data_IF_451461450003
#
_entry.id   IF_451461450003
#
_cell.length_a   1.000
_cell.length_b   1.000
_cell.length_c   1.000
_cell.angle_alpha   90.00
_cell.angle_beta   90.00
_cell.angle_gamma   90.00
#
_symmetry.space_group_name_H-M   'P 1'
#
loop_
_entity.id
_entity.type
_entity.pdbx_description
1 polymer ?
#
# COMPACT_ATOMS: atom_id res chain seq x y z
N UNK A 1 -15.38 -5.44 39.79
CA UNK A 1 -15.41 -4.00 38.72
C UNK A 1 -14.30 -3.63 38.17
N UNK A 2 -13.34 -3.72 38.71
CA UNK A 2 -11.90 -3.45 38.21
C UNK A 2 -11.47 -4.58 37.19
N UNK A 3 -11.49 -5.83 37.43
CA UNK A 3 -11.61 -6.83 36.18
C UNK A 3 -11.67 -6.94 34.94
N UNK A 4 -12.94 -6.00 34.69
CA UNK A 4 -13.78 -6.13 33.35
C UNK A 4 -13.03 -5.25 32.90
N UNK A 5 -12.25 -3.60 33.40
CA UNK A 5 -12.20 -2.39 32.85
C UNK A 5 -10.24 -3.46 32.54
N UNK A 6 -9.82 -4.48 32.89
CA UNK A 6 -8.51 -4.73 32.61
C UNK A 6 -8.74 -5.15 31.24
N UNK A 7 -9.20 -6.20 31.18
CA UNK A 7 -9.38 -6.68 30.14
C UNK A 7 -10.24 -5.98 28.73
N UNK A 8 -11.00 -5.18 29.02
CA UNK A 8 -11.25 -4.05 27.66
C UNK A 8 -10.18 -3.41 27.61
N UNK A 9 -8.88 -3.04 28.49
CA UNK A 9 -7.67 -2.13 28.08
C UNK A 9 -7.04 -2.88 27.52
N UNK A 10 -6.84 -4.29 27.96
CA UNK A 10 -6.50 -5.64 27.01
C UNK A 10 -6.06 -5.51 26.07
N UNK A 11 -8.00 -5.93 25.41
CA UNK A 11 -7.82 -6.49 24.14
C UNK A 11 -7.45 -4.94 22.89
N UNK A 12 -7.82 -4.02 24.23
CA UNK A 12 -8.43 -2.57 22.89
C UNK A 12 -6.39 -2.41 22.53
N UNK A 13 -5.27 -2.80 23.20
CA UNK A 13 -4.00 -2.82 22.62
C UNK A 13 -3.49 -4.08 22.45
N UNK A 14 -4.22 -5.26 22.88
CA UNK A 14 -3.84 -6.41 21.52
C UNK A 14 -4.53 -5.89 19.90
N UNK A 15 -5.63 -5.28 20.06
CA UNK A 15 -6.28 -4.97 19.28
C UNK A 15 -5.41 -3.68 18.19
N UNK A 16 -4.99 -3.10 18.61
CA UNK A 16 -3.84 -1.92 18.82
C UNK A 16 -2.77 -2.78 18.10
N UNK A 17 -2.21 -3.82 18.72
CA UNK A 17 -1.25 -4.68 18.47
C UNK A 17 -0.78 -5.47 17.15
N UNK A 18 -2.48 -5.99 16.80
CA UNK A 18 -3.11 -6.57 15.85
C UNK A 18 -3.23 -6.20 14.83
N UNK A 19 -3.72 -5.05 14.77
CA UNK A 19 -4.36 -4.04 13.73
C UNK A 19 -3.48 -3.23 13.69
N UNK A 20 -2.03 -2.68 14.37
CA UNK A 20 -0.91 -2.32 13.71
C UNK A 20 -0.07 -3.31 12.79
N UNK A 21 -0.72 -4.00 11.71
CA UNK A 21 0.36 -4.05 10.52
C UNK A 21 0.99 -2.73 10.16
N UNK A 22 2.11 -2.36 10.37
CA UNK A 22 3.02 -0.79 9.83
C UNK A 22 2.04 -0.47 8.79
N UNK A 23 1.73 0.76 8.88
CA UNK A 23 0.78 1.62 8.00
C UNK A 23 1.83 2.13 7.43
N UNK A 24 3.24 1.68 6.98
CA UNK A 24 3.86 2.09 5.92
C UNK A 24 3.35 1.42 5.18
N UNK A 25 2.34 2.12 4.75
CA UNK A 25 2.06 2.06 2.98
C UNK A 25 3.31 2.96 2.83
N UNK A 26 4.60 2.18 2.98
CA UNK A 26 6.02 2.53 2.18
C UNK A 26 5.38 2.32 0.09
N UNK A 27 5.15 3.62 0.27
CA UNK A 27 5.46 3.76 -1.32
C UNK A 27 6.67 2.89 -2.06
N UNK A 28 5.89 2.30 -3.33
CA UNK A 28 6.91 1.48 -4.19
C UNK A 28 8.24 2.74 -4.11
N UNK A 29 9.70 2.09 -4.02
CA UNK A 29 10.68 2.81 -3.79
C UNK A 29 10.56 4.12 -3.39
N UNK A 30 9.69 4.18 -2.55
CA UNK A 30 9.71 5.89 -1.77
C UNK A 30 10.79 6.70 -0.57
N UNK A 31 11.27 4.95 -0.20
CA UNK A 31 12.75 6.08 0.72
C UNK A 31 13.86 5.47 -0.20
N UNK A 32 13.85 5.37 -1.45
CA UNK A 32 15.78 5.99 -1.99
C UNK A 32 15.57 7.14 -2.80
N UNK A 33 14.86 7.95 -2.85
CA UNK A 33 14.99 9.39 -3.23
C UNK A 33 15.52 9.84 -2.22
N UNK A 34 16.87 10.53 -2.25
CA UNK A 34 17.06 11.75 -1.09
C UNK A 34 17.10 12.32 -1.10
N UNK A 35 17.46 13.38 -0.46
CA UNK A 35 17.74 15.15 -0.24
C UNK A 35 18.83 15.43 -1.26
N UNK A 36 20.15 14.22 -1.84
CA UNK A 36 21.05 15.22 -2.33
C UNK A 36 20.82 15.53 -4.07
N UNK A 37 19.60 15.38 -4.39
CA UNK A 37 18.76 16.32 -5.56
C UNK A 37 19.49 17.65 -5.37
N UNK A 38 19.16 18.10 -4.34
CA UNK A 38 19.43 19.56 -4.40
C UNK A 38 20.83 19.97 -4.48
N UNK A 39 21.62 19.41 -4.91
CA UNK A 39 23.02 19.48 -5.05
C UNK A 39 23.43 19.90 -6.39
N UNK A 40 22.36 19.08 -7.34
CA UNK A 40 21.78 19.42 -8.83
C UNK A 40 22.29 20.99 -9.50
N UNK A 41 21.61 21.81 -8.95
CA UNK A 41 22.00 23.21 -9.18
C UNK A 41 23.20 23.70 -9.13
N UNK A 42 24.07 22.85 -7.77
CA UNK A 42 25.74 23.31 -8.09
C UNK A 42 26.09 22.67 -8.84
N UNK A 43 26.17 21.48 -9.37
CA UNK A 43 26.72 20.54 -10.13
C UNK A 43 26.47 21.61 -11.53
N UNK A 44 25.31 21.74 -12.22
CA UNK A 44 24.83 22.81 -13.07
C UNK A 44 25.82 24.04 -13.41
N UNK A 45 25.77 24.37 -12.59
CA UNK A 45 26.64 25.58 -12.34
C UNK A 45 28.38 25.51 -12.24
N UNK A 46 28.66 24.09 -12.03
CA UNK A 46 30.00 24.12 -12.09
C UNK A 46 30.53 23.09 -14.27
N UNK A 47 29.68 22.95 -14.24
CA UNK A 47 29.81 22.07 -16.00
C UNK A 47 29.77 23.00 -17.14
N UNK A 48 31.07 23.54 -17.62
CA UNK A 48 30.84 24.40 -19.22
C UNK A 48 29.16 24.39 -20.06
N UNK A 49 28.47 25.37 -19.73
CA UNK A 49 27.09 25.82 -20.35
C UNK A 49 27.41 24.84 -21.87
N UNK A 50 28.12 24.67 -22.69
CA UNK A 50 28.29 24.45 -24.18
C UNK A 50 28.86 23.00 -23.99
N UNK A 51 28.97 22.04 -23.17
CA UNK A 51 29.27 21.35 -22.89
C UNK A 51 27.84 20.02 -23.15
N UNK A 52 28.21 18.92 -23.44
CA UNK A 52 27.16 18.10 -24.51
C UNK A 52 26.85 16.14 -23.68
N UNK A 53 25.58 16.62 -23.24
CA UNK A 53 25.83 15.58 -22.62
C UNK A 53 24.63 14.34 -23.78
N UNK A 54 25.20 13.18 -23.61
CA UNK A 54 24.51 12.30 -24.41
C UNK A 54 23.40 11.43 -23.47
N UNK A 55 22.35 11.39 -24.43
CA UNK A 55 21.39 10.30 -23.34
C UNK A 55 20.65 10.12 -24.48
N UNK A 56 20.34 8.74 -24.04
CA UNK A 56 18.94 8.13 -25.23
C UNK A 56 17.58 8.62 -24.90
N UNK A 57 17.09 9.42 -25.36
CA UNK A 57 15.75 9.89 -24.92
C UNK A 57 14.94 9.35 -25.08
N UNK A 58 13.74 8.85 -24.86
CA UNK A 58 12.87 8.23 -24.95
C UNK A 58 11.31 9.24 -25.52
N UNK A 59 11.13 8.89 -27.14
CA UNK A 59 10.25 9.84 -27.42
C UNK A 59 8.53 9.50 -26.58
N UNK A 60 8.20 10.66 -26.63
CA UNK A 60 6.77 11.08 -25.80
C UNK A 60 6.48 11.44 -24.63
N UNK A 61 8.02 11.21 -23.84
CA UNK A 61 8.70 11.76 -22.64
C UNK A 61 7.38 12.89 -22.25
N UNK A 62 7.66 14.29 -23.18
CA UNK A 62 6.76 15.34 -23.15
C UNK A 62 5.74 15.38 -23.02
N UNK A 63 4.85 14.24 -23.87
CA UNK A 63 3.56 14.18 -24.07
C UNK A 63 2.47 13.11 -23.16
N UNK A 64 3.60 12.13 -23.22
CA UNK A 64 2.79 11.07 -22.21
C UNK A 64 2.77 10.54 -20.80
N UNK A 65 1.76 10.17 -20.68
CA UNK A 65 1.92 10.04 -18.71
C UNK A 65 3.27 9.38 -18.47
N UNK A 66 3.54 9.34 -16.94
CA UNK A 66 5.00 9.04 -16.73
C UNK A 66 5.02 7.60 -16.57
N UNK A 67 4.11 6.10 -16.36
CA UNK A 67 3.81 4.95 -16.57
C UNK A 67 4.43 4.40 -17.87
N UNK A 68 4.38 5.78 -18.91
CA UNK A 68 4.91 5.02 -20.32
C UNK A 68 6.26 5.01 -20.74
N UNK A 69 7.30 6.06 -19.72
CA UNK A 69 8.54 6.13 -20.30
C UNK A 69 9.23 6.38 -19.09
N UNK A 70 9.07 6.43 -18.34
CA UNK A 70 9.56 6.37 -16.72
C UNK A 70 10.78 5.39 -16.28
N UNK A 71 10.42 3.88 -16.97
CA UNK A 71 11.37 2.79 -16.89
C UNK A 71 12.48 2.52 -17.26
N UNK A 72 12.15 3.09 -18.92
CA UNK A 72 13.39 3.42 -19.91
C UNK A 72 14.05 4.79 -19.27
N UNK A 73 13.26 5.70 -19.49
CA UNK A 73 14.34 6.86 -19.09
C UNK A 73 15.09 7.01 -17.59
N UNK A 74 14.64 6.07 -16.39
CA UNK A 74 15.86 6.30 -15.47
C UNK A 74 16.80 5.10 -16.14
N UNK A 75 16.74 4.24 -16.94
CA UNK A 75 17.90 3.28 -16.94
C UNK A 75 18.77 3.90 -18.29
N UNK A 76 18.01 5.06 -19.07
CA UNK A 76 18.98 5.75 -20.07
C UNK A 76 19.82 6.81 -19.16
N UNK A 77 19.01 7.43 -18.08
CA UNK A 77 19.90 8.08 -17.43
C UNK A 77 20.78 7.75 -16.00
N UNK A 78 21.13 6.48 -15.96
CA UNK A 78 21.86 5.90 -14.58
C UNK A 78 23.32 5.70 -16.39
N UNK A 79 22.69 5.04 -17.14
CA UNK A 79 23.75 5.20 -18.24
C UNK A 79 24.59 6.92 -18.34
N UNK A 80 23.93 7.32 -18.38
CA UNK A 80 24.64 8.87 -19.14
C UNK A 80 24.92 9.23 -18.23
N UNK A 81 24.60 9.63 -16.74
CA UNK A 81 25.92 9.71 -15.60
C UNK A 81 26.65 8.72 -15.69
N UNK A 82 26.84 7.68 -15.34
CA UNK A 82 27.82 7.08 -15.06
C UNK A 82 28.83 7.33 -16.61
N UNK A 83 28.49 7.78 -17.62
CA UNK A 83 29.48 7.85 -18.58
C UNK A 83 30.21 9.42 -18.13
N UNK A 84 29.35 10.08 -17.54
CA UNK A 84 29.49 11.76 -17.43
C UNK A 84 30.61 11.32 -15.87
N UNK A 85 30.04 10.49 -15.20
CA UNK A 85 30.61 10.59 -13.63
C UNK A 85 32.43 10.41 -14.02
N UNK A 86 32.84 9.32 -15.17
CA UNK A 86 34.20 8.74 -15.81
C UNK A 86 35.17 9.51 -16.30
N UNK A 87 34.34 11.69 -16.44
CA UNK A 87 34.93 12.06 -16.99
C UNK A 87 35.51 13.24 -16.00
N UNK A 88 35.16 13.12 -14.21
CA UNK A 88 35.81 13.43 -13.66
C UNK A 88 36.34 12.56 -12.84
N UNK A 89 37.40 13.00 -12.24
CA UNK A 89 38.69 12.20 -11.17
C UNK A 89 37.92 12.12 -10.07
N UNK A 90 38.26 11.08 -9.25
CA UNK A 90 37.85 11.26 -8.14
C UNK A 90 39.08 11.73 -7.15
N UNK A 91 38.79 13.04 -6.88
CA UNK A 91 39.67 13.98 -6.17
C UNK A 91 38.66 13.89 -4.09
N UNK A 92 39.37 13.52 -3.51
CA UNK A 92 38.89 13.41 -2.20
C UNK A 92 38.17 14.71 -1.77
N UNK A 93 38.33 15.95 -1.91
CA UNK A 93 38.35 17.14 -1.33
C UNK A 93 36.50 17.01 -1.42
N UNK A 94 35.87 17.32 -0.39
CA UNK A 94 34.64 17.73 -0.20
C UNK A 94 33.74 18.56 -1.39
N UNK A 95 32.32 17.75 -1.51
CA UNK A 95 31.57 18.58 -2.49
C UNK A 95 32.30 18.53 -3.86
N UNK A 96 32.65 17.52 -4.67
CA UNK A 96 33.50 17.68 -5.68
C UNK A 96 32.17 17.36 -6.91
N UNK A 97 32.12 17.74 -8.15
CA UNK A 97 31.36 17.40 -9.23
C UNK A 97 31.32 15.81 -9.61
N UNK A 98 32.25 14.84 -9.20
CA UNK A 98 32.48 13.47 -9.03
C UNK A 98 31.57 13.15 -7.41
N UNK A 99 31.52 13.18 -6.79
CA UNK A 99 31.15 13.23 -5.11
C UNK A 99 29.25 13.31 -5.66
N UNK A 100 29.36 14.72 -6.40
CA UNK A 100 27.65 14.93 -6.47
C UNK A 100 26.96 13.59 -7.21
N UNK A 101 27.71 13.48 -8.88
CA UNK A 101 27.60 12.83 -9.93
C UNK A 101 27.32 11.40 -9.40
N UNK A 102 28.31 10.69 -8.47
CA UNK A 102 27.83 9.07 -8.01
C UNK A 102 27.10 9.27 -7.35
N UNK A 103 26.62 9.84 -6.35
CA UNK A 103 25.18 9.94 -5.47
C UNK A 103 24.34 9.46 -6.47
N UNK A 104 23.83 10.92 -7.18
CA UNK A 104 22.87 11.13 -8.63
C UNK A 104 22.64 9.50 -9.17
N UNK A 105 23.79 8.97 -9.42
CA UNK A 105 24.02 7.52 -10.19
C UNK A 105 23.51 6.39 -9.16
N UNK A 106 23.70 6.39 -8.10
CA UNK A 106 23.35 5.82 -6.97
C UNK A 106 21.83 5.55 -6.51
N UNK A 107 21.40 7.02 -6.72
CA UNK A 107 19.71 7.66 -6.76
C UNK A 107 19.15 6.63 -7.86
N UNK A 108 19.60 6.98 -8.76
CA UNK A 108 18.83 6.42 -10.33
C UNK A 108 18.90 5.16 -10.66
N UNK A 109 20.21 4.15 -9.82
CA UNK A 109 20.28 3.22 -10.09
C UNK A 109 19.67 1.96 -9.08
N UNK A 110 19.26 2.83 -7.85
CA UNK A 110 18.33 2.46 -6.83
C UNK A 110 16.72 2.63 -7.45
N UNK A 111 16.84 3.53 -8.59
CA UNK A 111 15.05 3.22 -8.95
C UNK A 111 15.03 2.29 -10.27
N UNK A 112 16.17 2.18 -10.73
CA UNK A 112 16.08 1.09 -11.98
C UNK A 112 15.93 -0.65 -11.14
N UNK A 113 16.61 -0.91 -10.54
CA UNK A 113 16.61 -2.00 -9.56
C UNK A 113 15.18 -1.81 -8.62
N UNK A 114 14.37 -0.98 -8.22
CA UNK A 114 13.43 -0.87 -7.68
C UNK A 114 11.77 -1.31 -9.02
N UNK A 115 12.41 -0.47 -10.36
CA UNK A 115 11.42 -0.81 -11.56
C UNK A 115 11.52 -2.41 -12.15
N UNK A 116 12.46 -3.26 -11.56
CA UNK A 116 12.80 -4.24 -12.45
C UNK A 116 12.03 -5.40 -11.19
N UNK A 117 12.06 -4.69 -9.80
CA UNK A 117 11.61 -5.76 -8.82
C UNK A 117 10.32 -5.59 -8.80
N UNK A 118 9.49 -4.53 -9.03
CA UNK A 118 7.77 -4.09 -9.25
C UNK A 118 7.86 -4.02 -10.60
N UNK A 119 7.53 -5.11 -11.34
CA UNK A 119 7.28 -5.62 -12.79
C UNK A 119 5.38 -4.64 -12.92
N UNK A 120 5.76 -3.14 -12.92
CA UNK A 120 4.36 -2.68 -13.27
C UNK A 120 3.88 -3.37 -14.16
N UNK A 121 2.64 -3.91 -14.04
CA UNK A 121 2.08 -4.64 -15.46
C UNK A 121 1.80 -3.54 -16.14
N UNK A 122 1.32 -2.37 -15.63
CA UNK A 122 1.03 -1.30 -16.72
C UNK A 122 1.75 -0.17 -17.42
N UNK A 123 3.33 -0.53 -17.12
CA UNK A 123 4.55 -0.04 -17.54
C UNK A 123 4.59 -0.44 -19.25
N UNK A 124 4.10 0.27 -20.32
CA UNK A 124 3.87 -0.31 -21.32
C UNK A 124 5.31 0.21 -21.80
N UNK A 125 6.46 -0.62 -22.16
CA UNK A 125 8.00 -0.06 -23.18
C UNK A 125 7.02 0.68 -24.36
N UNK A 126 7.90 1.81 -24.68
CA UNK A 126 7.70 3.18 -25.40
C UNK A 126 7.74 2.05 -27.25
N UNK A 127 6.75 1.91 -27.86
CA UNK A 127 6.85 1.21 -29.06
C UNK A 127 8.34 1.90 -29.88
N UNK A 128 8.60 3.22 -29.07
CA UNK A 128 9.77 3.56 -30.34
C UNK A 128 11.04 3.43 -28.89
N UNK A 129 12.14 3.09 -29.96
CA UNK A 129 13.47 3.11 -29.50
C UNK A 129 14.02 4.47 -29.35
N UNK A 130 14.63 4.37 -27.80
CA UNK A 130 15.50 5.81 -27.38
C UNK A 130 16.37 6.10 -28.74
N UNK A 131 16.44 7.47 -28.46
CA UNK A 131 17.51 7.92 -29.89
C UNK A 131 18.21 8.53 -28.91
N UNK A 132 19.81 8.48 -29.49
CA UNK A 132 20.63 9.48 -29.12
C UNK A 132 20.36 11.00 -29.22
N UNK A 133 20.65 11.95 -28.37
CA UNK A 133 20.25 13.31 -28.49
C UNK A 133 21.51 13.96 -27.54
N UNK A 134 21.47 15.01 -28.04
CA UNK A 134 22.79 16.19 -27.27
C UNK A 134 22.42 16.91 -26.48
N UNK A 135 22.60 17.16 -25.37
CA UNK A 135 21.65 18.06 -23.98
C UNK A 135 22.61 19.06 -23.82
N UNK A 136 22.63 20.14 -23.40
CA UNK A 136 23.31 20.80 -22.01
C UNK A 136 23.33 20.73 -21.29
N UNK A 137 23.89 21.04 -19.86
CA UNK A 137 23.62 20.37 -18.72
C UNK A 137 22.39 20.72 -18.28
N UNK A 138 21.88 21.71 -18.17
CA UNK A 138 20.78 22.92 -17.65
C UNK A 138 19.78 21.89 -18.15
N UNK A 139 19.52 21.18 -19.38
CA UNK A 139 18.46 20.54 -20.06
C UNK A 139 18.46 19.25 -19.80
N UNK A 140 19.78 18.42 -19.78
CA UNK A 140 19.99 17.33 -19.24
C UNK A 140 19.56 16.63 -17.65
N UNK A 141 19.74 18.08 -17.05
CA UNK A 141 19.24 17.77 -15.24
C UNK A 141 18.27 18.33 -14.97
N UNK A 142 17.29 19.11 -16.21
CA UNK A 142 15.87 19.20 -16.43
C UNK A 142 15.24 18.19 -16.35
N UNK A 143 15.92 17.31 -17.50
CA UNK A 143 15.15 15.69 -17.93
C UNK A 143 15.77 15.05 -16.39
N UNK A 144 16.35 14.76 -15.85
CA UNK A 144 16.83 14.29 -14.94
C UNK A 144 15.89 14.41 -13.53
N UNK A 145 15.89 15.71 -13.28
CA UNK A 145 14.64 16.04 -12.57
C UNK A 145 12.84 15.96 -12.64
N UNK A 146 12.69 16.31 -13.52
CA UNK A 146 11.46 15.70 -14.25
C UNK A 146 11.06 13.89 -13.96
N UNK A 147 12.35 13.24 -14.62
CA UNK A 147 12.06 11.94 -14.09
C UNK A 147 11.96 11.64 -12.17
N UNK A 148 12.58 11.98 -11.69
CA UNK A 148 13.04 11.93 -10.53
C UNK A 148 11.34 12.41 -9.89
N UNK A 149 10.38 13.58 -10.19
CA UNK A 149 10.03 13.79 -9.94
C UNK A 149 8.58 12.87 -10.45
N UNK A 150 7.93 12.53 -11.37
CA UNK A 150 7.60 11.52 -12.60
C UNK A 150 7.32 10.11 -11.42
N UNK A 151 8.87 9.84 -10.96
CA UNK A 151 8.38 8.86 -10.42
C UNK A 151 7.76 8.83 -8.88
N UNK A 152 7.94 10.13 -8.05
CA UNK A 152 7.21 10.23 -6.87
C UNK A 152 6.15 10.44 -7.42
N UNK A 153 4.81 10.81 -8.21
CA UNK A 153 3.64 10.74 -8.94
C UNK A 153 3.48 9.52 -8.87
N UNK A 154 4.30 8.30 -9.53
CA UNK A 154 4.31 7.15 -10.16
C UNK A 154 3.32 6.10 -9.10
N UNK A 155 3.33 6.27 -8.11
CA UNK A 155 2.92 5.46 -7.13
C UNK A 155 1.22 5.69 -6.52
N UNK A 156 0.94 7.19 -6.87
CA UNK A 156 -0.45 7.70 -6.85
C UNK A 156 -0.92 7.17 -8.19
N UNK A 157 -0.40 6.86 -9.37
CA UNK A 157 -1.18 7.13 -11.08
C UNK A 157 -0.87 5.66 -10.94
N UNK A 158 -0.28 4.37 -10.31
CA UNK A 158 -0.75 3.23 -11.10
C UNK A 158 -1.70 2.13 -11.18
N UNK A 159 -2.81 3.24 -10.75
CA UNK A 159 -4.74 2.62 -10.36
C UNK A 159 -5.35 3.22 -11.62
N UNK A 160 -4.25 3.98 -12.60
CA UNK A 160 -5.40 4.53 -13.59
C UNK A 160 -4.71 4.20 -15.42
N UNK A 161 -5.38 3.29 -15.61
CA UNK A 161 -4.96 2.83 -17.18
C UNK A 161 -5.00 3.81 -18.11
N UNK A 162 -3.94 4.67 -18.40
CA UNK A 162 -4.18 5.67 -19.59
C UNK A 162 -2.78 4.75 -20.91
N UNK A 163 -3.60 4.62 -22.02
CA UNK A 163 -2.71 4.49 -23.07
C UNK A 163 -1.41 5.07 -23.07
N UNK A 164 -0.35 4.09 -23.52
CA UNK A 164 0.38 4.58 -23.94
C UNK A 164 1.46 4.84 -25.63
N UNK A 165 0.08 5.24 -26.01
CA UNK A 165 -0.02 5.94 -27.47
C UNK A 165 0.29 6.75 -27.94
N UNK A 166 1.52 7.82 -28.80
CA UNK A 166 1.62 8.87 -29.26
C UNK A 166 0.92 8.72 -30.71
N UNK A 167 -0.78 8.73 -30.09
CA UNK A 167 -1.21 9.16 -31.97
C UNK A 167 -0.69 9.81 -32.63
N UNK A 168 0.12 9.29 -33.87
CA UNK A 168 0.55 9.83 -34.76
C UNK A 168 -0.24 9.28 -35.88
N UNK A 169 -1.15 10.20 -36.32
CA UNK A 169 -2.38 10.75 -37.47
C UNK A 169 -3.60 9.88 -37.52
N UNK A 170 -4.40 10.77 -37.84
CA UNK A 170 -5.94 10.64 -38.05
C UNK A 170 -5.95 9.19 -39.19
N UNK A 171 -6.44 8.67 -38.91
CA UNK A 171 -7.28 7.13 -39.61
C UNK A 171 -8.14 6.50 -38.72
N UNK A 172 -9.74 6.01 -39.02
CA UNK A 172 -10.60 5.28 -38.10
C UNK A 172 -10.32 4.00 -38.48
N UNK A 173 -9.32 3.38 -37.97
CA UNK A 173 -9.68 1.58 -37.67
C UNK A 173 -10.28 1.31 -36.71
N UNK A 174 -11.88 0.76 -37.12
CA UNK A 174 -13.17 0.00 -36.92
C UNK A 174 -12.37 -1.29 -36.13
N UNK A 175 -12.30 -1.27 -34.94
CA UNK A 175 -11.72 -2.66 -34.54
C UNK A 175 -11.86 -3.15 -33.11
N UNK A 176 -13.12 -3.92 -32.53
CA UNK A 176 -13.39 -4.44 -31.48
C UNK A 176 -13.18 -4.23 -30.10
N UNK A 177 -13.97 -3.59 -29.35
CA UNK A 177 -14.31 -3.72 -27.98
C UNK A 177 -13.82 -5.06 -27.62
N UNK A 178 -13.18 -5.77 -26.78
CA UNK A 178 -13.27 -7.23 -26.05
C UNK A 178 -13.44 -6.58 -24.65
N UNK A 179 -14.96 -6.91 -24.14
CA UNK A 179 -15.02 -6.65 -22.55
C UNK A 179 -14.28 -7.40 -21.74
N UNK A 180 -13.23 -6.24 -20.81
CA UNK A 180 -12.80 -7.47 -19.51
C UNK A 180 -13.72 -7.37 -18.55
N UNK A 181 -13.55 -8.53 -18.54
CA UNK A 181 -14.71 -9.08 -16.92
C UNK A 181 -14.01 -9.20 -15.82
N UNK A 182 -14.14 -8.47 -14.54
CA UNK A 182 -14.23 -8.83 -13.63
C UNK A 182 -12.60 -8.61 -12.97
N UNK A 183 -12.44 -7.79 -12.34
CA UNK A 183 -11.42 -7.08 -11.14
C UNK A 183 -12.15 -6.64 -10.34
N UNK A 184 -13.51 -5.50 -10.22
CA UNK A 184 -13.90 -4.85 -9.24
C UNK A 184 -14.54 -6.05 -8.19
N UNK A 185 -14.91 -7.27 -8.11
CA UNK A 185 -14.72 -8.13 -7.15
C UNK A 185 -13.71 -8.43 -5.98
N UNK A 186 -12.68 -8.42 -5.88
CA UNK A 186 -11.16 -8.51 -5.44
C UNK A 186 -11.09 -7.28 -4.57
N UNK A 187 -11.28 -5.99 -4.85
CA UNK A 187 -11.03 -5.11 -3.91
C UNK A 187 -12.39 -4.77 -2.72
N UNK A 188 -13.64 -4.92 -3.00
CA UNK A 188 -14.71 -5.24 -2.19
C UNK A 188 -14.72 -6.16 -1.08
N UNK A 189 -14.08 -7.46 -1.74
CA UNK A 189 -13.23 -8.73 -0.80
C UNK A 189 -12.49 -8.54 0.47
N UNK A 190 -11.75 -7.45 -0.24
CA UNK A 190 -10.51 -7.23 0.66
C UNK A 190 -11.37 -6.21 1.53
N UNK A 191 -11.98 -5.37 1.71
CA UNK A 191 -12.73 -4.36 2.81
C UNK A 191 -13.54 -5.15 3.74
N UNK A 192 -14.43 -5.60 2.89
CA UNK A 192 -15.65 -6.45 3.92
C UNK A 192 -15.32 -7.91 4.17
N UNK A 193 -13.92 -8.31 4.24
CA UNK A 193 -13.31 -9.59 4.84
C UNK A 193 -13.03 -9.42 6.07
N UNK A 194 -12.47 -8.22 6.66
CA UNK A 194 -12.27 -8.04 8.30
C UNK A 194 -13.59 -7.62 9.38
N UNK A 195 -14.99 -7.12 8.31
CA UNK A 195 -16.04 -6.94 8.87
C UNK A 195 -16.49 -7.65 9.42
N UNK A 196 -16.58 -8.92 7.94
CA UNK A 196 -17.07 -10.32 8.27
C UNK A 196 -16.72 -10.55 9.54
N UNK A 197 -15.07 -11.06 9.60
CA UNK A 197 -14.58 -11.73 10.38
C UNK A 197 -14.70 -11.16 11.87
N UNK A 198 -15.05 -9.63 11.76
CA UNK A 198 -15.12 -8.86 13.56
C UNK A 198 -16.94 -9.46 13.88
N UNK A 199 -17.90 -9.39 13.19
CA UNK A 199 -18.96 -9.75 12.92
C UNK A 199 -19.55 -11.26 13.47
N UNK A 200 -19.06 -12.06 13.04
CA UNK A 200 -18.75 -13.36 13.33
C UNK A 200 -18.10 -13.79 14.61
N UNK A 201 -16.78 -13.10 15.02
CA UNK A 201 -16.38 -13.16 16.04
C UNK A 201 -17.18 -12.74 17.14
N UNK A 202 -17.84 -11.34 16.94
CA UNK A 202 -18.55 -10.89 17.99
C UNK A 202 -20.21 -11.59 18.32
N UNK A 203 -20.49 -11.72 17.24
CA UNK A 203 -21.73 -12.50 17.29
C UNK A 203 -21.58 -14.36 18.23
N UNK A 204 -20.70 -14.72 17.89
CA UNK A 204 -20.25 -16.20 18.40
C UNK A 204 -19.74 -15.56 19.95
N UNK A 205 -19.32 -14.69 19.91
CA UNK A 205 -18.99 -14.35 21.85
C UNK A 205 -20.31 -13.52 22.40
N UNK A 206 -20.99 -12.77 21.61
CA UNK A 206 -22.48 -12.36 22.25
C UNK A 206 -22.91 -13.75 22.32
N UNK A 207 -23.01 -14.87 21.61
CA UNK A 207 -23.62 -15.50 21.68
C UNK A 207 -23.83 -16.82 23.15
N UNK A 208 -22.31 -16.86 23.13
CA UNK A 208 -21.95 -17.54 24.27
C UNK A 208 -21.60 -16.93 25.83
N UNK A 209 -22.18 -15.67 25.87
CA UNK A 209 -22.15 -14.99 26.59
C UNK A 209 -23.84 -14.98 27.57
N UNK A 210 -24.39 -14.79 26.29
CA UNK A 210 -25.79 -15.15 26.47
C UNK A 210 -26.25 -16.32 27.16
N UNK A 211 -25.71 -17.53 27.02
CA UNK A 211 -25.47 -18.86 27.00
C UNK A 211 -24.80 -19.10 28.42
N UNK A 212 -23.96 -18.50 28.37
CA UNK A 212 -23.63 -18.03 30.14
C UNK A 212 -24.47 -17.54 31.35
N UNK A 213 -25.10 -16.39 30.62
CA UNK A 213 -26.13 -15.86 31.55
C UNK A 213 -27.47 -16.22 31.67
N UNK A 214 -27.90 -17.47 30.79
CA UNK A 214 -29.12 -18.55 31.47
C UNK A 214 -28.79 -18.49 32.70
N UNK A 215 -29.55 -17.85 33.91
CA UNK A 215 -29.10 -18.85 35.19
C UNK A 215 -29.92 -20.84 34.82
N UNK A 216 -29.11 -21.65 35.20
CA UNK A 216 -28.75 -22.38 34.72
C UNK A 216 -30.97 -23.23 35.33
N UNK A 217 -31.76 -23.45 34.02
CA UNK A 217 -33.04 -23.52 34.11
C UNK A 217 -33.39 -24.65 35.32
N UNK A 218 -32.40 -25.62 35.27
CA UNK A 218 -32.36 -26.79 36.44
C UNK A 218 -32.62 -26.82 38.11
N UNK A 219 -32.10 -25.25 38.54
CA UNK A 219 -32.10 -24.84 39.31
C UNK A 219 -33.86 -24.71 40.11
N UNK A 220 -34.54 -24.07 39.00
CA UNK A 220 -36.09 -23.88 39.45
C UNK A 220 -36.94 -24.72 39.02
N UNK A 221 -36.44 -25.83 38.54
CA UNK A 221 -37.34 -27.09 38.59
C UNK A 221 -36.97 -27.81 39.84
N UNK A 222 -36.22 -27.94 40.21
CA UNK A 222 -35.96 -28.36 41.37
C UNK A 222 -36.62 -27.87 42.61
N UNK A 223 -36.51 -26.26 42.81
CA UNK A 223 -37.26 -25.62 43.96
C UNK A 223 -38.84 -25.98 43.87
N UNK A 224 -39.31 -26.09 42.58
CA UNK A 224 -41.07 -26.39 42.37
C UNK A 224 -41.04 -27.43 42.69
N UNK A 225 -40.49 -28.45 42.33
CA UNK A 225 -40.88 -29.93 43.02
C UNK A 225 -40.49 -30.02 44.76
N UNK A 226 -39.95 -29.24 44.96
CA UNK A 226 -39.61 -29.26 46.64
C UNK A 226 -40.94 -28.72 47.02
N UNK A 227 -41.26 -27.83 46.39
CA UNK A 227 -42.29 -26.62 47.23
C UNK A 227 -43.70 -27.22 46.94
N UNK A 228 -44.14 -28.64 45.77
CA UNK A 228 -44.95 -29.09 45.61
C UNK A 228 -45.68 -30.66 46.60
N UNK A 229 -44.10 -31.11 47.12
CA UNK A 229 -44.18 -32.23 48.12
C UNK A 229 -44.58 -31.45 49.40
N UNK A 230 -44.05 -30.35 49.79
CA UNK A 230 -44.28 -29.74 51.09
C UNK A 230 -45.77 -29.52 50.87
N UNK A 231 -46.00 -28.57 49.99
CA UNK A 231 -47.69 -28.73 49.69
C UNK A 231 -48.62 -29.87 50.03
N UNK A 232 -48.48 -31.19 49.04
CA UNK A 232 -49.18 -32.23 49.55
C UNK A 232 -49.14 -32.92 50.89
N UNK A 233 -47.97 -32.46 51.54
CA UNK A 233 -47.47 -33.30 53.17
C UNK A 233 -48.70 -32.27 54.39
N UNK A 234 -48.46 -30.78 53.94
CA UNK A 234 -49.70 -30.02 54.61
C UNK A 234 -50.49 -30.42 54.59
N UNK A 235 -51.61 -30.46 53.53
CA UNK A 235 -53.21 -31.37 53.14
C UNK A 235 -53.76 -32.49 53.54
N UNK A 236 -52.13 -33.79 53.82
CA UNK A 236 -52.35 -34.87 54.46
C UNK A 236 -52.81 -34.81 55.80
N UNK A 237 -51.65 -34.12 56.31
CA UNK A 237 -51.86 -33.80 57.92
C UNK A 237 -52.69 -32.81 58.55
N UNK A 238 -53.46 -31.65 57.58
CA UNK A 238 -55.00 -31.16 57.84
C UNK A 238 -55.61 -32.28 57.95
N UNK A 239 -56.14 -32.93 56.99
CA UNK A 239 -57.00 -33.86 56.64
C UNK A 239 -57.10 -34.97 57.93
N UNK A 240 -55.74 -35.18 58.06
CA UNK A 240 -55.63 -36.37 59.42
C UNK A 240 -56.20 -35.57 60.88
N UNK A 241 -55.90 -34.47 61.17
CA UNK A 241 -56.56 -33.48 62.08
C UNK A 241 -57.81 -33.90 62.45
N UNK A 242 -58.47 -33.26 61.33
CA UNK A 242 -59.90 -33.34 60.96
C UNK A 242 -60.47 -34.79 61.72
N UNK A 243 -60.00 -35.54 61.07
CA UNK A 243 -60.22 -37.33 61.53
C UNK A 243 -59.77 -37.54 62.85
N UNK A 244 -59.54 -36.80 63.87
CA UNK A 244 -59.32 -36.88 64.78
C UNK A 244 -60.52 -36.10 65.77
N UNK A 245 -61.07 -35.25 65.36
CA UNK A 245 -61.59 -34.46 66.01
C UNK A 245 -63.39 -35.09 66.01
N UNK A 246 -63.71 -36.03 65.31
CA UNK A 246 -65.36 -37.03 65.75
C UNK A 246 -65.05 -38.46 66.77
#
# INVERSE_FOLDING_TARGET
>A
MKKIQTWIITCIYLQLFLFNPLVKTQGICRNRVTDDVKDVTKLVANLPKDYKITLKYVPGMDVLPSHCWISEMVAQLSVSLTDLLDKFSNISEGLSNYSIIDKLVKIVDDLVECMEEHSFENVKKSSKSPEPRLFTPEKFFGIFNRSIDAFKDLEMAASKTSECVISSTLSPEKGKASNSIDDSNLQWAAMALPAFFSLIIGFAFGALYWKKKQPNLTRAVENIQMNEEDNEISMLQEKEREFQEV
#
